data_IF_694096711927
#
_entry.id   IF_694096711927
#
_cell.length_a   1.000
_cell.length_b   1.000
_cell.length_c   1.000
_cell.angle_alpha   90.00
_cell.angle_beta   90.00
_cell.angle_gamma   90.00
#
_symmetry.space_group_name_H-M   'P 1'
#
loop_
_entity.id
_entity.type
_entity.pdbx_description
1 polymer ?
#
# COMPACT_ATOMS: atom_id res chain seq x y z
N UNK A 1 -9.84 -9.46 18.13
CA UNK A 1 -8.98 -8.94 17.38
C UNK A 1 -7.62 -9.71 16.80
N UNK A 2 -6.84 -9.99 15.47
CA UNK A 2 -6.13 -10.53 15.18
C UNK A 2 -4.96 -9.95 15.15
N UNK A 3 -4.02 -9.88 15.00
CA UNK A 3 -2.64 -8.76 14.74
C UNK A 3 -2.87 -8.64 12.97
N UNK A 4 -3.21 -9.34 12.18
CA UNK A 4 -3.51 -9.01 11.19
C UNK A 4 -4.45 -8.37 10.38
N UNK A 5 -5.61 -8.56 11.47
CA UNK A 5 -6.95 -7.10 11.31
C UNK A 5 -6.67 -5.99 11.75
N UNK A 6 -5.95 -5.65 12.45
CA UNK A 6 -5.06 -4.43 13.79
C UNK A 6 -4.60 -3.76 12.66
N UNK A 7 -3.65 -4.77 11.83
CA UNK A 7 -2.71 -3.87 10.71
C UNK A 7 -3.53 -3.95 9.27
N UNK A 8 -4.00 -4.39 9.05
CA UNK A 8 -5.51 -4.44 7.75
C UNK A 8 -5.91 -2.52 8.22
N UNK A 9 -6.54 -2.25 9.76
CA UNK A 9 -7.25 -1.54 9.91
C UNK A 9 -6.35 -0.23 10.15
N UNK A 10 -5.04 -0.06 10.37
CA UNK A 10 -4.15 0.71 10.45
C UNK A 10 -3.69 1.26 8.90
N UNK A 11 -3.70 0.52 8.21
CA UNK A 11 -3.27 0.20 6.79
C UNK A 11 -4.40 1.37 6.24
N UNK A 12 -5.56 0.67 6.31
CA UNK A 12 -6.34 1.62 5.86
C UNK A 12 -6.79 2.83 6.29
N UNK A 13 -6.10 2.77 7.24
CA UNK A 13 -6.55 5.03 7.76
C UNK A 13 -5.77 5.47 7.75
N UNK A 14 -4.22 5.21 6.96
CA UNK A 14 -3.26 5.77 6.39
C UNK A 14 -3.40 5.74 4.75
N UNK A 15 -4.47 4.80 4.29
CA UNK A 15 -5.00 4.78 2.53
C UNK A 15 -5.68 5.98 2.95
N UNK A 16 -6.75 6.04 3.75
CA UNK A 16 -7.76 7.46 3.52
C UNK A 16 -6.50 8.66 3.58
N UNK A 17 -5.99 8.79 4.82
CA UNK A 17 -5.15 9.86 4.69
C UNK A 17 -4.45 10.02 3.29
N UNK A 18 -3.85 9.72 3.10
CA UNK A 18 -3.45 9.36 1.84
C UNK A 18 -4.06 10.07 0.82
N UNK A 19 -5.17 9.67 0.53
CA UNK A 19 -5.80 9.96 -0.32
C UNK A 19 -6.36 11.41 -0.10
N UNK A 20 -6.52 11.59 1.00
CA UNK A 20 -7.12 13.04 1.79
C UNK A 20 -6.20 14.22 1.02
N UNK A 21 -4.59 13.67 1.58
CA UNK A 21 -3.73 14.40 1.11
C UNK A 21 -3.43 15.03 -0.12
N UNK A 22 -3.53 13.92 -1.08
CA UNK A 22 -3.21 14.06 -2.49
C UNK A 22 -4.12 15.18 -2.71
N UNK A 23 -5.38 14.49 -2.82
CA UNK A 23 -6.75 15.54 -2.89
C UNK A 23 -6.89 17.12 -2.83
N UNK A 24 -5.94 17.66 -1.47
CA UNK A 24 -5.78 18.54 -0.70
C UNK A 24 -4.77 19.19 -1.70
N UNK A 25 -3.98 18.55 -2.25
CA UNK A 25 -1.99 18.64 -2.93
C UNK A 25 -2.65 19.33 -4.32
N UNK A 26 -3.93 18.85 -4.99
CA UNK A 26 -4.17 19.47 -6.19
C UNK A 26 -3.41 18.82 -7.15
N UNK A 27 -3.43 17.77 -7.35
CA UNK A 27 -1.84 17.11 -8.66
C UNK A 27 -0.69 17.75 -8.34
N UNK A 28 -0.18 18.59 -7.53
CA UNK A 28 0.95 19.01 -7.28
C UNK A 28 2.56 17.65 -6.88
N UNK A 29 3.32 17.86 -6.93
CA UNK A 29 4.53 17.38 -7.21
C UNK A 29 4.41 16.00 -6.07
N UNK A 30 4.30 16.46 -4.69
CA UNK A 30 3.29 16.00 -3.39
C UNK A 30 2.31 15.22 -3.43
N UNK A 31 1.41 15.63 -4.62
CA UNK A 31 0.05 14.45 -4.66
C UNK A 31 0.71 13.08 -5.20
N UNK A 32 1.59 13.41 -6.04
CA UNK A 32 2.02 12.01 -6.87
C UNK A 32 2.48 10.92 -5.74
N UNK A 33 3.27 11.18 -4.40
CA UNK A 33 3.64 10.20 -3.77
C UNK A 33 2.50 9.52 -2.48
N UNK A 34 1.75 10.97 -2.26
CA UNK A 34 0.68 10.61 -1.34
C UNK A 34 -0.34 9.46 -2.27
N UNK A 35 -0.55 9.25 -3.27
CA UNK A 35 -0.99 8.41 -4.22
C UNK A 35 -0.34 6.71 -3.99
N UNK A 36 1.35 7.21 -4.41
CA UNK A 36 2.31 5.62 -4.27
C UNK A 36 1.81 5.17 -3.08
N UNK A 37 1.75 5.82 -1.58
CA UNK A 37 1.67 5.84 -0.37
C UNK A 37 0.31 4.88 -0.22
N UNK A 38 -0.55 5.75 -1.06
CA UNK A 38 -2.17 4.94 -0.39
C UNK A 38 -2.36 3.62 -1.26
N UNK A 39 -1.74 3.25 -2.91
CA UNK A 39 -1.49 2.56 -3.31
C UNK A 39 -0.66 0.89 -2.93
N UNK A 40 0.06 1.80 -2.39
CA UNK A 40 1.53 0.86 -1.22
C UNK A 40 0.42 0.42 0.02
N UNK A 41 -0.42 0.73 0.38
CA UNK A 41 -1.06 0.38 1.74
C UNK A 41 -2.17 -0.55 1.24
N UNK A 42 -2.71 0.02 0.05
CA UNK A 42 -3.51 -1.01 -0.14
C UNK A 42 -3.56 -2.28 -0.85
N UNK A 43 -2.27 -2.29 -1.33
CA UNK A 43 -1.81 -3.42 -1.87
C UNK A 43 -1.19 -4.24 -0.17
N UNK A 44 -0.57 -3.42 0.81
CA UNK A 44 -0.46 -4.68 1.89
C UNK A 44 -1.60 -4.87 2.89
N UNK A 45 -2.68 -4.03 2.18
CA UNK A 45 -4.14 -4.57 2.70
C UNK A 45 -4.58 -6.15 2.11
N UNK A 46 -4.55 -5.89 0.89
CA UNK A 46 -4.83 -6.70 -0.12
C UNK A 46 -4.04 -8.57 0.62
N UNK A 47 -2.84 -8.34 0.64
CA UNK A 47 -1.74 -9.28 1.23
C UNK A 47 -2.32 -9.86 2.67
N UNK A 48 -2.71 -9.05 3.51
CA UNK A 48 -3.25 -9.39 4.85
C UNK A 48 -4.63 -9.78 4.91
N UNK A 49 -5.20 -9.80 3.84
CA UNK A 49 -6.59 -10.07 4.31
C UNK A 49 -7.35 -11.07 3.06
N UNK A 50 -6.42 -11.25 2.10
CA UNK A 50 -6.57 -11.84 0.99
C UNK A 50 -7.05 -13.55 1.05
N UNK A 51 -5.83 -14.18 2.35
CA UNK A 51 -5.68 -15.50 3.15
C UNK A 51 -6.62 -15.82 4.00
N UNK A 52 -7.67 -14.71 4.57
CA UNK A 52 -8.56 -14.49 5.01
C UNK A 52 -10.15 -14.95 4.27
N UNK A 53 -10.09 -14.92 2.84
CA UNK A 53 -11.53 -15.20 2.24
C UNK A 53 -11.21 -16.13 1.12
N UNK A 54 -9.78 -16.41 0.59
CA UNK A 54 -9.61 -17.41 -0.41
C UNK A 54 -8.21 -17.63 -0.01
N UNK A 55 -8.12 -19.11 0.05
CA UNK A 55 -6.93 -20.14 -0.08
C UNK A 55 -6.17 -19.90 -0.93
N UNK A 56 -4.84 -18.98 -0.42
CA UNK A 56 -3.70 -18.39 -1.50
C UNK A 56 -3.14 -19.10 -2.60
N UNK A 57 -3.73 -18.08 -3.40
CA UNK A 57 -3.20 -18.76 -4.50
C UNK A 57 -1.96 -18.57 -5.26
N UNK A 58 -1.41 -19.41 -6.18
CA UNK A 58 -0.11 -19.31 -6.33
C UNK A 58 -0.29 -18.74 -7.50
N UNK A 59 0.73 -17.72 -7.88
CA UNK A 59 0.41 -17.10 -8.94
C UNK A 59 1.49 -18.04 -10.04
N UNK A 60 2.95 -18.64 -9.54
CA UNK A 60 4.08 -19.11 -10.35
C UNK A 60 4.23 -19.99 -9.44
N UNK A 61 4.31 -21.47 -9.22
CA UNK A 61 4.90 -22.58 -8.27
C UNK A 61 5.13 -22.14 -7.01
N UNK A 62 5.62 -21.47 -6.23
CA UNK A 62 6.42 -20.91 -5.00
C UNK A 62 5.80 -19.55 -4.50
N UNK A 63 5.45 -18.93 -5.76
CA UNK A 63 5.19 -17.48 -4.85
C UNK A 63 3.74 -17.42 -5.27
N UNK A 64 3.46 -16.96 -3.07
CA UNK A 64 2.20 -16.89 -3.15
C UNK A 64 1.88 -15.27 -3.38
N UNK A 65 0.50 -15.16 -3.45
CA UNK A 65 -0.01 -14.22 -4.33
C UNK A 65 -0.31 -12.85 -3.27
N UNK A 66 0.24 -13.37 -1.93
CA UNK A 66 0.14 -12.37 -0.14
C UNK A 66 1.64 -11.62 -0.28
N UNK A 67 1.98 -12.72 -0.62
CA UNK A 67 3.60 -12.28 -0.29
C UNK A 67 3.85 -11.30 -2.12
N UNK A 68 3.38 -11.50 -3.43
CA UNK A 68 3.73 -10.92 -4.20
C UNK A 68 3.00 -9.31 -4.24
N UNK A 69 1.78 -9.18 -3.13
CA UNK A 69 1.06 -8.04 -3.01
C UNK A 69 1.94 -7.37 -1.84
N UNK A 70 2.70 -7.98 -0.75
CA UNK A 70 3.07 -7.63 0.24
C UNK A 70 5.08 -6.76 -0.55
N UNK A 71 5.65 -7.23 -1.31
CA UNK A 71 6.68 -6.81 -1.67
C UNK A 71 6.06 -5.61 -2.81
N UNK A 72 5.36 -5.93 -3.54
CA UNK A 72 4.72 -4.77 -4.27
C UNK A 72 4.35 -3.66 -3.49
N UNK A 73 3.25 -3.88 -2.46
CA UNK A 73 3.61 -2.73 -1.44
C UNK A 73 4.35 -1.83 -0.95
N UNK A 74 5.60 -2.81 -0.96
CA UNK A 74 6.54 -2.03 -0.19
C UNK A 74 7.92 -1.72 -1.42
N UNK A 75 7.46 -2.00 -2.74
CA UNK A 75 8.20 -1.13 -4.14
C UNK A 75 7.65 -0.01 -3.90
N UNK A 76 6.01 0.17 -3.87
CA UNK A 76 5.63 1.56 -3.58
C UNK A 76 5.71 2.46 -3.24
N UNK A 77 5.81 2.12 -1.80
CA UNK A 77 6.49 3.09 -0.35
C UNK A 77 7.76 3.37 -0.61
N UNK A 78 8.87 2.69 -1.12
CA UNK A 78 9.93 3.05 -1.64
C UNK A 78 10.17 4.05 -2.68
N UNK A 79 9.10 3.82 -3.95
CA UNK A 79 9.26 4.95 -4.89
C UNK A 79 8.51 6.27 -4.52
N UNK A 80 7.28 5.83 -3.19
CA UNK A 80 7.00 7.01 -2.86
C UNK A 80 7.65 8.07 -2.39
N UNK A 81 8.55 7.46 -1.02
CA UNK A 81 9.97 7.86 -0.29
C UNK A 81 10.93 8.62 -1.04
N UNK A 82 11.29 8.17 -2.51
CA UNK A 82 11.94 8.65 -3.55
C UNK A 82 11.31 9.75 -3.88
N UNK A 83 10.23 10.26 -4.40
CA UNK A 83 9.44 11.38 -4.57
C UNK A 83 9.23 11.96 -3.75
N UNK A 84 8.78 11.92 -2.85
CA UNK A 84 8.67 12.90 -1.57
C UNK A 84 10.60 13.44 -1.34
N UNK A 85 11.24 13.12 -1.39
CA UNK A 85 12.67 13.50 -1.33
C UNK A 85 13.42 14.00 -2.36
N UNK A 86 12.83 14.18 -4.11
CA UNK A 86 12.63 14.74 -4.96
C UNK A 86 12.10 16.01 -5.26
N UNK A 87 10.63 16.00 -4.19
CA UNK A 87 9.61 17.40 -4.26
C UNK A 87 9.99 18.30 -3.35
N UNK A 88 10.44 17.94 -2.56
CA UNK A 88 11.10 18.55 -1.07
C UNK A 88 12.45 19.49 -1.31
N UNK A 89 13.41 18.87 -2.13
CA UNK A 89 14.52 19.63 -2.67
C UNK A 89 14.04 20.41 -4.37
#
# INVERSE_FOLDING_TARGET
>A
MTISTTAAAIALLICASAIYNAYRLRGGKLAWSEILIALGMLSFTLSLILDLFLPDPRLIQSVKLTDFFFIFGFILLFIASLKLRFSLR
#
